data_IF_950927720524
#
_entry.id   IF_950927720524
#
_cell.length_a   1.000
_cell.length_b   1.000
_cell.length_c   1.000
_cell.angle_alpha   90.00
_cell.angle_beta   90.00
_cell.angle_gamma   90.00
#
_symmetry.space_group_name_H-M   'P 1'
#
loop_
_entity.id
_entity.type
_entity.pdbx_description
1 polymer ?
#
# COMPACT_ATOMS: atom_id res chain seq x y z
N UNK A 1 8.05 45.90 -4.86
CA UNK A 1 8.57 44.53 -4.42
C UNK A 1 9.17 44.66 -2.95
N UNK A 2 10.15 45.34 -2.26
CA UNK A 2 10.76 45.01 -1.43
C UNK A 2 9.30 45.25 -0.23
N UNK A 3 8.71 45.85 -0.45
CA UNK A 3 7.40 46.08 0.60
C UNK A 3 6.71 44.85 1.19
N UNK A 4 6.73 43.65 0.10
CA UNK A 4 5.95 42.35 0.00
C UNK A 4 6.65 41.23 0.35
N UNK A 5 8.33 41.20 0.24
CA UNK A 5 9.22 40.62 0.92
C UNK A 5 9.20 40.68 2.63
N UNK A 6 9.32 41.65 2.89
CA UNK A 6 9.26 42.37 4.43
C UNK A 6 8.05 42.20 4.97
N UNK A 7 6.86 41.76 4.44
CA UNK A 7 5.54 41.94 4.79
C UNK A 7 5.52 40.03 5.21
N UNK A 8 5.69 39.42 4.29
CA UNK A 8 5.63 38.20 3.73
C UNK A 8 6.95 37.66 5.09
N UNK A 9 7.97 38.47 5.52
CA UNK A 9 9.20 38.18 6.76
C UNK A 9 8.32 38.27 7.53
N UNK A 10 8.29 39.28 8.08
CA UNK A 10 7.40 39.68 9.01
C UNK A 10 5.69 39.04 9.61
N UNK A 11 5.29 38.44 9.20
CA UNK A 11 4.29 37.29 9.09
C UNK A 11 5.15 35.64 9.07
N UNK A 12 6.43 35.09 8.50
CA UNK A 12 6.84 34.11 9.00
C UNK A 12 7.51 34.25 10.50
N UNK A 13 7.94 35.23 10.96
CA UNK A 13 8.68 35.65 11.94
C UNK A 13 7.82 35.55 13.12
N UNK A 14 6.75 36.36 13.00
CA UNK A 14 5.54 36.61 13.83
C UNK A 14 4.78 35.02 14.05
N UNK A 15 4.78 34.46 13.48
CA UNK A 15 3.70 32.57 12.85
C UNK A 15 5.15 31.94 14.10
N UNK A 16 6.88 32.33 14.02
CA UNK A 16 7.51 31.20 14.16
C UNK A 16 7.07 31.67 15.71
N UNK A 17 7.12 33.07 15.96
CA UNK A 17 7.40 33.70 17.59
C UNK A 17 6.12 33.02 18.50
N UNK A 18 5.19 33.51 17.40
CA UNK A 18 3.85 32.50 17.65
C UNK A 18 3.64 31.24 18.20
N UNK A 19 4.25 30.26 17.45
CA UNK A 19 4.62 29.11 17.52
C UNK A 19 5.57 28.72 18.92
N UNK A 20 6.15 29.28 18.54
CA UNK A 20 7.51 29.12 19.67
C UNK A 20 6.34 29.40 21.38
N UNK A 21 6.00 30.50 21.10
CA UNK A 21 5.11 31.00 22.43
C UNK A 21 4.22 30.21 23.04
N UNK A 22 3.23 29.47 21.73
CA UNK A 22 2.02 28.41 22.35
C UNK A 22 2.69 27.36 22.73
N UNK A 23 3.90 26.73 22.06
CA UNK A 23 4.84 25.32 22.96
C UNK A 23 5.35 25.61 24.45
N UNK A 24 5.63 26.92 24.38
CA UNK A 24 6.20 27.25 25.89
C UNK A 24 5.08 27.46 26.80
N UNK A 25 3.60 27.49 26.61
CA UNK A 25 2.93 27.55 27.45
C UNK A 25 2.00 25.80 27.19
N UNK A 26 1.95 25.24 26.52
CA UNK A 26 1.07 24.53 26.88
C UNK A 26 1.79 23.29 27.19
N UNK A 27 2.55 22.62 27.94
CA UNK A 27 3.36 21.28 28.69
C UNK A 27 2.63 20.37 28.54
N UNK A 28 1.30 20.11 27.87
CA UNK A 28 0.11 18.90 27.71
C UNK A 28 -0.37 19.13 26.84
N UNK A 29 -0.50 18.14 25.89
CA UNK A 29 -1.43 18.00 24.45
C UNK A 29 -2.20 17.46 25.31
N UNK A 30 -3.72 17.66 25.14
CA UNK A 30 -4.63 17.60 25.41
C UNK A 30 -5.65 16.71 24.32
N UNK A 31 -6.71 16.29 24.64
CA UNK A 31 -7.46 15.06 23.53
C UNK A 31 -7.48 16.06 22.17
N UNK A 32 -7.66 17.28 22.24
CA UNK A 32 -7.33 17.77 20.90
C UNK A 32 -6.50 17.99 19.88
N UNK A 33 -5.21 16.97 20.71
CA UNK A 33 -4.17 16.32 19.72
C UNK A 33 -3.26 17.13 18.39
N UNK A 34 -2.24 16.68 17.99
CA UNK A 34 -1.69 17.59 16.88
C UNK A 34 -2.22 18.64 15.94
N UNK A 35 -3.61 18.42 15.68
CA UNK A 35 -4.40 19.48 14.61
C UNK A 35 -3.83 20.82 14.73
N UNK A 36 -3.58 21.08 16.29
CA UNK A 36 -3.62 22.76 16.40
C UNK A 36 -2.31 23.16 16.31
N UNK A 37 -1.38 22.29 16.21
CA UNK A 37 0.04 22.49 15.65
C UNK A 37 0.07 22.32 14.67
N UNK A 38 -0.58 21.78 13.43
CA UNK A 38 -0.82 21.71 11.98
C UNK A 38 -1.35 22.54 11.35
N UNK A 39 -2.47 23.43 12.19
CA UNK A 39 -3.02 24.74 11.71
C UNK A 39 -1.95 26.13 11.92
N UNK A 40 -1.23 25.96 13.23
CA UNK A 40 -0.22 27.45 12.84
C UNK A 40 1.27 26.85 12.20
N UNK A 41 1.56 25.65 11.73
CA UNK A 41 2.65 24.82 11.19
C UNK A 41 2.65 25.35 9.62
N UNK A 42 1.59 24.52 8.81
CA UNK A 42 1.44 24.16 7.56
C UNK A 42 1.57 25.94 6.89
N UNK A 43 0.56 26.62 7.40
CA UNK A 43 0.79 28.04 7.18
C UNK A 43 2.43 29.10 7.37
N UNK A 44 2.77 28.57 8.42
CA UNK A 44 4.13 29.33 8.67
C UNK A 44 5.16 28.64 7.41
N UNK A 45 5.20 27.37 7.10
CA UNK A 45 5.36 26.05 6.07
C UNK A 45 5.48 27.12 4.51
N UNK A 46 4.21 27.52 4.48
CA UNK A 46 4.16 27.86 3.02
C UNK A 46 4.07 29.14 2.88
N UNK A 47 4.16 29.88 3.69
CA UNK A 47 5.03 31.49 3.99
C UNK A 47 6.22 31.20 3.70
N UNK A 48 7.24 30.16 5.03
CA UNK A 48 8.29 30.51 4.57
C UNK A 48 9.17 29.87 2.74
N UNK A 49 8.13 28.87 2.54
CA UNK A 49 8.18 27.96 1.15
C UNK A 49 7.90 29.84 -0.39
N UNK A 50 7.10 30.49 0.24
CA UNK A 50 6.49 31.20 -0.59
C UNK A 50 7.43 32.71 -0.51
N UNK A 51 8.06 32.98 0.79
CA UNK A 51 8.94 34.26 0.79
C UNK A 51 10.34 33.02 -0.26
N UNK A 52 10.79 32.34 0.14
CA UNK A 52 12.29 31.57 -0.47
C UNK A 52 12.24 31.45 -2.23
N UNK A 53 10.55 31.54 -2.09
CA UNK A 53 10.69 31.05 -3.72
C UNK A 53 10.53 32.80 -4.55
N UNK A 54 9.81 33.38 -4.17
CA UNK A 54 9.65 34.85 -4.29
C UNK A 54 10.97 35.64 -4.53
N UNK A 55 11.72 35.68 -3.35
CA UNK A 55 12.97 36.07 -3.21
C UNK A 55 14.01 35.34 -4.47
N UNK A 56 14.26 34.32 -4.78
CA UNK A 56 14.78 33.54 -5.94
C UNK A 56 14.38 33.50 -7.17
N UNK A 57 12.96 34.01 -7.68
CA UNK A 57 12.65 34.20 -8.62
C UNK A 57 12.83 35.46 -9.13
N UNK A 58 13.03 36.16 -8.20
CA UNK A 58 12.71 38.16 -8.15
C UNK A 58 14.44 38.33 -8.13
N UNK A 59 15.56 37.38 -8.18
CA UNK A 59 16.98 37.68 -8.26
C UNK A 59 17.48 38.30 -6.98
N UNK A 60 16.58 38.36 -5.63
CA UNK A 60 16.82 38.97 -4.71
C UNK A 60 18.15 38.64 -4.07
N UNK A 61 18.54 36.99 -4.17
CA UNK A 61 19.66 36.19 -3.31
C UNK A 61 20.61 36.45 -4.20
N UNK A 62 20.68 36.76 -5.69
CA UNK A 62 21.39 36.70 -6.82
C UNK A 62 23.21 37.54 -6.32
N UNK A 63 22.74 38.33 -5.30
CA UNK A 63 24.50 38.84 -5.11
C UNK A 63 24.87 38.21 -3.55
N UNK A 64 24.78 36.70 -3.39
CA UNK A 64 24.94 35.82 -2.42
C UNK A 64 25.61 34.92 -3.01
N UNK A 65 24.52 34.23 -4.37
CA UNK A 65 25.72 33.55 -5.38
C UNK A 65 24.82 33.19 -6.57
N UNK A 66 25.63 33.53 -7.42
CA UNK A 66 24.93 34.11 -8.85
C UNK A 66 24.37 32.40 -9.11
N UNK A 67 24.02 31.60 -8.70
CA UNK A 67 23.59 30.55 -8.83
C UNK A 67 22.00 30.29 -8.68
N UNK A 68 21.46 29.88 -9.47
CA UNK A 68 19.94 29.66 -8.96
C UNK A 68 19.44 28.43 -8.72
N UNK A 69 20.78 27.04 -9.15
CA UNK A 69 20.00 25.71 -8.66
C UNK A 69 20.69 26.27 -6.96
N UNK A 70 22.25 26.64 -6.62
CA UNK A 70 22.49 26.34 -5.30
C UNK A 70 21.53 27.31 -4.37
N UNK A 71 20.72 28.20 -4.52
CA UNK A 71 19.62 28.36 -4.18
C UNK A 71 18.23 27.70 -3.87
N UNK A 72 17.94 26.95 -5.02
CA UNK A 72 17.22 26.13 -4.66
C UNK A 72 17.56 24.87 -3.81
N UNK A 73 18.94 24.90 -4.04
CA UNK A 73 18.96 23.30 -2.76
C UNK A 73 19.44 23.67 -1.23
N UNK A 74 19.70 25.25 -0.91
CA UNK A 74 19.86 25.67 -0.08
C UNK A 74 18.19 25.84 0.66
N UNK A 75 16.99 26.23 -0.05
CA UNK A 75 16.23 27.00 0.15
C UNK A 75 15.16 25.49 0.38
N UNK A 76 15.32 23.80 0.19
CA UNK A 76 15.10 22.52 0.30
C UNK A 76 15.53 22.42 1.30
N UNK A 77 17.07 22.78 1.84
CA UNK A 77 17.75 22.56 2.53
C UNK A 77 17.30 23.11 4.13
N UNK A 78 16.48 24.51 3.92
CA UNK A 78 16.26 24.95 5.03
C UNK A 78 14.59 24.54 5.51
N UNK A 79 14.08 24.28 4.29
CA UNK A 79 12.90 23.50 4.75
C UNK A 79 12.64 22.35 5.39
N UNK A 80 13.63 21.43 4.93
CA UNK A 80 13.91 20.16 5.56
C UNK A 80 14.26 20.24 7.13
N UNK A 81 15.57 21.62 7.14
CA UNK A 81 15.96 21.71 8.48
C UNK A 81 14.88 21.95 9.39
N UNK A 82 13.78 23.04 9.13
CA UNK A 82 12.86 23.52 9.66
C UNK A 82 11.62 22.93 10.28
N UNK A 83 11.37 21.78 9.15
CA UNK A 83 10.51 21.12 9.29
C UNK A 83 10.80 19.55 10.70
N UNK A 84 12.00 19.31 10.14
CA UNK A 84 12.66 18.45 11.28
C UNK A 84 13.14 18.96 12.84
N UNK A 85 14.00 20.55 13.02
CA UNK A 85 13.57 21.48 13.81
C UNK A 85 11.83 21.44 14.46
N UNK A 86 10.98 21.50 13.92
CA UNK A 86 9.44 21.46 14.41
C UNK A 86 9.16 20.18 14.54
N UNK A 87 9.51 19.13 14.28
CA UNK A 87 9.66 17.31 14.55
C UNK A 87 10.15 16.88 15.74
N UNK A 88 11.29 18.04 15.72
CA UNK A 88 11.68 18.25 17.24
C UNK A 88 11.70 18.61 18.44
N UNK A 89 10.94 19.42 18.34
CA UNK A 89 10.11 20.47 19.27
C UNK A 89 8.90 19.59 19.27
N UNK A 90 8.44 18.79 19.12
CA UNK A 90 7.08 18.44 19.03
C UNK A 90 7.57 16.52 19.78
N UNK A 91 8.45 16.34 19.76
CA UNK A 91 9.26 15.42 20.63
C UNK A 91 9.37 15.96 21.69
N UNK A 92 9.95 14.75 22.89
CA UNK A 92 9.78 15.27 24.39
C UNK A 92 11.24 14.69 24.59
N UNK A 93 12.03 14.51 23.72
CA UNK A 93 13.42 14.95 23.70
C UNK A 93 14.77 15.76 24.01
N UNK A 94 15.96 15.55 23.97
CA UNK A 94 16.63 16.59 23.97
C UNK A 94 16.83 17.33 22.94
N UNK A 95 16.09 17.03 21.73
CA UNK A 95 16.24 17.73 20.35
C UNK A 95 15.26 19.27 20.18
N UNK A 96 14.10 19.58 21.44
CA UNK A 96 13.56 20.67 21.93
C UNK A 96 14.83 21.80 21.56
N UNK A 97 15.64 21.90 22.02
CA UNK A 97 16.82 23.00 21.81
C UNK A 97 17.44 23.62 20.62
N UNK A 98 17.78 22.14 19.76
CA UNK A 98 18.35 22.21 18.41
C UNK A 98 17.32 23.13 18.05
N UNK A 99 16.09 22.45 18.35
CA UNK A 99 14.53 23.19 17.11
C UNK A 99 15.00 24.44 17.21
N UNK A 100 14.52 24.94 18.33
CA UNK A 100 14.63 26.73 18.72
C UNK A 100 16.04 27.40 18.54
N UNK A 101 17.44 26.73 18.13
CA UNK A 101 18.58 27.20 17.78
C UNK A 101 18.57 27.34 16.30
N UNK A 102 18.09 25.95 15.27
CA UNK A 102 17.90 26.30 13.83
C UNK A 102 16.94 27.26 13.89
N UNK A 103 15.91 27.36 14.30
CA UNK A 103 14.87 28.74 14.04
C UNK A 103 15.18 29.96 14.32
N UNK A 104 16.25 30.54 15.37
CA UNK A 104 17.02 31.39 15.30
C UNK A 104 18.05 31.80 14.39
N UNK A 105 18.67 30.76 13.60
CA UNK A 105 19.49 30.63 13.01
C UNK A 105 19.06 31.23 11.37
N UNK A 106 18.05 30.48 11.04
CA UNK A 106 17.33 30.96 9.89
C UNK A 106 16.71 32.05 9.58
N UNK A 107 16.32 32.77 10.85
CA UNK A 107 15.72 33.81 11.27
C UNK A 107 16.72 35.21 10.62
N UNK A 108 17.57 34.84 11.88
CA UNK A 108 19.18 35.80 11.48
C UNK A 108 19.29 36.07 10.06
N UNK A 109 19.41 34.15 9.29
CA UNK A 109 19.86 34.72 8.02
C UNK A 109 18.96 35.54 6.85
N UNK A 110 17.77 35.16 7.43
CA UNK A 110 16.66 36.19 6.47
C UNK A 110 16.74 37.86 6.75
N UNK A 111 17.06 37.89 7.93
CA UNK A 111 17.58 39.31 8.42
C UNK A 111 18.29 40.39 7.58
N UNK A 112 19.73 38.99 7.44
CA UNK A 112 21.48 39.81 7.14
C UNK A 112 20.96 39.74 5.53
N UNK A 113 20.03 38.99 5.00
CA UNK A 113 19.47 38.78 3.65
C UNK A 113 18.74 40.50 2.66
N UNK A 114 18.22 41.08 4.17
CA UNK A 114 17.54 42.01 3.76
C UNK A 114 18.19 43.64 2.96
N UNK A 115 19.66 43.38 3.93
CA UNK A 115 20.41 44.05 2.81
C UNK A 115 21.17 44.05 2.19
N UNK A 116 21.32 44.34 0.51
CA UNK A 116 21.85 43.87 -0.20
C UNK A 116 23.72 44.32 -0.50
N UNK A 117 23.58 45.82 0.62
CA UNK A 117 24.61 46.81 0.56
C UNK A 117 26.14 46.20 1.20
N UNK A 118 26.12 45.32 1.37
CA UNK A 118 27.14 44.37 2.73
C UNK A 118 28.10 43.95 1.51
N UNK A 119 29.24 44.19 2.42
CA UNK A 119 30.90 43.82 2.10
C UNK A 119 31.26 42.45 2.11
N UNK A 120 31.85 41.85 1.95
CA UNK A 120 31.96 40.29 1.29
C UNK A 120 31.76 39.59 2.98
N UNK A 121 32.30 39.77 3.84
CA UNK A 121 32.30 39.51 5.13
C UNK A 121 30.97 39.24 5.83
N UNK A 122 29.81 40.15 5.10
CA UNK A 122 28.39 39.39 5.36
C UNK A 122 27.77 38.56 4.36
N UNK A 123 28.11 38.56 2.80
CA UNK A 123 27.98 37.43 1.91
C UNK A 123 28.29 35.97 2.70
N UNK A 124 29.75 36.14 2.98
CA UNK A 124 30.20 35.11 4.36
C UNK A 124 29.76 34.63 4.99
N UNK A 125 28.91 35.56 5.70
CA UNK A 125 27.69 35.14 6.80
C UNK A 125 26.58 34.66 6.57
N UNK A 126 26.21 34.78 5.43
CA UNK A 126 24.50 34.77 5.50
C UNK A 126 25.04 33.37 4.83
N UNK A 127 25.95 32.70 3.79
CA UNK A 127 26.57 31.56 3.16
C UNK A 127 26.74 30.35 4.36
N UNK A 128 26.90 30.52 5.43
CA UNK A 128 27.23 30.28 6.57
C UNK A 128 26.11 29.81 7.61
N UNK A 129 25.50 30.86 7.83
CA UNK A 129 23.88 31.05 8.35
C UNK A 129 23.14 30.15 7.27
N UNK A 130 22.76 29.86 5.71
CA UNK A 130 22.08 29.12 5.36
C UNK A 130 22.75 27.82 5.10
N UNK A 131 23.79 28.13 4.62
CA UNK A 131 24.74 26.48 4.37
C UNK A 131 24.56 25.17 5.30
N UNK A 132 24.99 25.59 6.26
CA UNK A 132 25.13 24.61 7.76
C UNK A 132 23.70 23.83 7.90
N UNK A 133 22.34 24.99 8.20
CA UNK A 133 21.14 24.55 8.57
C UNK A 133 20.62 23.41 7.49
N UNK A 134 20.94 24.17 6.13
CA UNK A 134 20.69 23.52 5.39
C UNK A 134 21.40 22.10 4.82
N UNK A 135 22.71 21.96 4.86
CA UNK A 135 23.28 20.94 4.90
C UNK A 135 22.96 19.46 5.82
N UNK A 136 22.63 20.16 6.93
CA UNK A 136 22.08 19.42 7.70
C UNK A 136 20.89 18.79 8.05
N UNK A 137 20.06 19.86 7.50
CA UNK A 137 18.78 19.57 6.83
C UNK A 137 18.70 18.06 5.63
N UNK A 138 19.59 18.36 4.80
CA UNK A 138 20.19 17.09 3.79
C UNK A 138 20.26 16.12 4.25
N UNK A 139 21.19 16.36 5.14
CA UNK A 139 21.63 14.76 5.51
C UNK A 139 20.47 14.66 6.33
N UNK A 140 19.69 15.17 7.38
CA UNK A 140 18.74 14.20 7.67
C UNK A 140 17.63 13.67 6.94
N UNK A 141 17.29 13.90 6.16
CA UNK A 141 16.51 13.66 4.87
C UNK A 141 17.09 12.35 4.20
N UNK A 142 18.21 12.57 4.25
CA UNK A 142 18.98 11.34 3.51
C UNK A 142 19.01 9.92 4.08
N UNK A 143 19.52 10.71 5.84
CA UNK A 143 18.98 9.36 6.72
C UNK A 143 17.69 9.03 6.88
N UNK A 144 16.66 10.21 6.67
CA UNK A 144 15.10 9.70 7.10
C UNK A 144 15.11 8.37 5.49
N UNK A 145 15.65 8.64 4.46
CA UNK A 145 14.99 7.69 2.77
C UNK A 145 15.97 7.02 3.36
N UNK A 146 17.03 6.38 3.84
CA UNK A 146 17.66 5.12 3.80
C UNK A 146 17.01 4.27 5.19
N UNK A 147 17.02 5.25 6.46
CA UNK A 147 16.25 4.45 7.51
C UNK A 147 15.13 4.14 6.89
N UNK A 148 14.08 4.59 5.90
CA UNK A 148 12.91 3.97 5.61
C UNK A 148 12.76 2.60 4.72
N UNK A 149 14.01 2.82 3.55
CA UNK A 149 14.10 1.56 2.71
C UNK A 149 14.51 0.59 3.63
N UNK A 150 15.62 0.69 4.79
CA UNK A 150 16.32 -0.22 5.38
C UNK A 150 14.62 -0.57 6.38
N UNK A 151 14.00 0.11 7.04
CA UNK A 151 12.71 -0.38 7.01
C UNK A 151 11.70 -1.21 6.62
N UNK A 152 11.92 -0.79 5.16
CA UNK A 152 10.81 -1.86 4.22
C UNK A 152 11.82 -2.94 4.04
N UNK A 153 13.07 -3.05 3.80
CA UNK A 153 13.60 -3.87 3.35
C UNK A 153 13.43 -5.06 5.00
N UNK A 154 13.55 -5.23 5.95
CA UNK A 154 13.72 -5.85 6.99
C UNK A 154 11.84 -6.03 7.11
N UNK A 155 10.94 -5.18 6.94
CA UNK A 155 9.67 -5.74 7.05
C UNK A 155 9.52 -7.13 6.06
N UNK A 156 9.76 -6.89 4.54
CA UNK A 156 9.66 -7.74 3.64
C UNK A 156 10.20 -8.66 4.57
N UNK A 157 12.09 -8.94 4.39
CA UNK A 157 12.61 -10.31 4.88
C UNK A 157 11.86 -10.55 6.11
N UNK A 158 11.37 -10.27 7.11
CA UNK A 158 10.98 -10.36 8.39
C UNK A 158 9.04 -11.23 7.63
N UNK A 159 8.81 -10.57 7.04
CA UNK A 159 7.25 -10.91 6.60
C UNK A 159 7.33 -12.60 5.89
N UNK A 160 8.83 -12.04 4.90
CA UNK A 160 8.90 -13.86 4.02
C UNK A 160 9.47 -14.74 5.04
N UNK A 161 10.11 -14.74 6.01
CA UNK A 161 10.22 -15.75 7.03
C UNK A 161 8.77 -16.00 7.88
N UNK A 162 8.38 -15.20 7.96
CA UNK A 162 7.18 -15.32 8.52
C UNK A 162 6.44 -16.49 8.11
N UNK A 163 6.07 -16.06 6.54
CA UNK A 163 5.56 -17.11 5.47
C UNK A 163 6.61 -18.40 5.37
N UNK A 164 7.72 -18.17 5.10
CA UNK A 164 8.35 -19.39 5.40
C UNK A 164 7.96 -20.05 6.13
N UNK A 165 7.88 -19.84 7.16
CA UNK A 165 7.76 -20.63 8.90
C UNK A 165 6.09 -21.09 8.80
N UNK A 166 5.19 -20.20 8.46
CA UNK A 166 3.82 -20.54 8.25
C UNK A 166 3.51 -21.66 7.18
N UNK A 167 4.29 -21.92 6.13
CA UNK A 167 4.48 -22.77 5.13
C UNK A 167 5.14 -24.27 5.89
N UNK A 168 6.22 -24.18 6.76
CA UNK A 168 7.16 -25.05 7.42
C UNK A 168 5.78 -26.23 8.23
N UNK A 169 5.29 -24.66 8.73
CA UNK A 169 3.92 -25.11 10.00
C UNK A 169 2.44 -26.32 8.98
N UNK A 170 2.45 -25.12 7.92
CA UNK A 170 1.46 -25.91 7.19
C UNK A 170 1.78 -27.42 6.73
N UNK A 171 2.76 -27.28 6.20
CA UNK A 171 3.26 -28.57 5.42
C UNK A 171 3.44 -29.82 6.39
N UNK A 172 3.72 -29.48 7.71
CA UNK A 172 3.88 -30.59 8.51
C UNK A 172 2.07 -31.09 9.22
N UNK A 173 1.45 -29.69 9.27
CA UNK A 173 0.52 -30.51 9.71
C UNK A 173 -0.82 -31.54 8.72
N UNK A 174 -0.47 -30.65 7.34
CA UNK A 174 -0.69 -31.52 6.37
C UNK A 174 -0.16 -32.88 6.14
N UNK A 175 0.74 -33.29 6.67
CA UNK A 175 1.11 -34.72 6.97
C UNK A 175 0.86 -35.15 7.70
N UNK A 176 0.58 -34.89 9.02
CA UNK A 176 0.15 -35.22 10.47
C UNK A 176 -1.23 -35.62 10.26
N UNK A 177 -2.52 -34.72 9.60
CA UNK A 177 -3.62 -34.01 9.31
C UNK A 177 -3.72 -35.74 8.32
N UNK A 178 -3.34 -35.47 7.14
CA UNK A 178 -3.57 -36.34 5.98
C UNK A 178 -3.40 -38.28 6.61
N UNK A 179 -2.14 -38.31 7.03
CA UNK A 179 -2.06 -39.61 7.39
C UNK A 179 -3.48 -39.95 8.18
N UNK A 180 -3.91 -39.56 9.17
CA UNK A 180 -5.30 -39.74 10.00
C UNK A 180 -6.59 -40.10 9.31
N UNK A 181 -6.40 -39.36 7.82
CA UNK A 181 -7.68 -39.68 7.09
C UNK A 181 -7.95 -41.24 7.10
N UNK A 182 -8.91 -41.58 6.93
CA UNK A 182 -9.47 -43.44 6.63
C UNK A 182 -9.42 -43.11 4.74
N UNK A 183 -8.91 -44.52 4.48
CA UNK A 183 -8.72 -45.01 3.07
C UNK A 183 -10.10 -43.96 2.04
N UNK A 184 -11.17 -44.20 2.59
CA UNK A 184 -12.84 -44.21 2.13
C UNK A 184 -13.07 -42.65 2.61
N UNK A 185 -12.55 -41.58 2.98
CA UNK A 185 -12.64 -40.57 3.46
C UNK A 185 -13.19 -39.85 2.49
N UNK A 186 -14.32 -39.10 2.72
CA UNK A 186 -15.14 -38.46 1.67
C UNK A 186 -14.12 -37.38 0.89
N UNK A 187 -14.47 -36.93 -0.30
CA UNK A 187 -14.14 -36.08 -1.30
C UNK A 187 -13.64 -34.86 -1.05
N UNK A 188 -14.70 -34.07 0.15
CA UNK A 188 -14.15 -32.89 0.67
C UNK A 188 -13.16 -32.93 1.81
N UNK A 189 -13.15 -33.80 2.33
CA UNK A 189 -12.07 -33.91 3.30
C UNK A 189 -10.22 -34.74 2.30
N UNK A 190 -10.28 -35.13 1.59
CA UNK A 190 -9.12 -35.43 0.70
C UNK A 190 -8.98 -34.29 0.35
N UNK A 191 -9.70 -33.42 -0.77
CA UNK A 191 -9.41 -32.38 -1.19
C UNK A 191 -8.67 -30.86 -1.57
N UNK A 192 -8.89 -30.70 0.44
CA UNK A 192 -7.99 -29.88 1.39
C UNK A 192 -6.98 -30.16 1.06
N UNK A 193 -6.81 -31.37 0.54
CA UNK A 193 -4.70 -31.67 0.47
C UNK A 193 -4.09 -31.68 -1.09
N UNK A 194 -5.14 -31.00 -2.20
CA UNK A 194 -4.73 -31.41 -3.25
C UNK A 194 -3.99 -29.74 -3.94
N UNK A 195 -3.29 -28.60 -2.66
CA UNK A 195 -2.46 -28.10 -2.83
C UNK A 195 -1.37 -28.09 -1.46
N UNK A 196 -1.47 -29.35 -0.67
CA UNK A 196 -0.74 -28.79 -0.16
C UNK A 196 1.10 -28.68 -0.57
N UNK A 197 1.30 -27.48 0.52
CA UNK A 197 3.20 -27.52 0.21
C UNK A 197 4.05 -28.62 -0.01
N UNK A 198 3.36 -30.27 0.62
CA UNK A 198 3.89 -31.22 0.36
C UNK A 198 3.72 -31.96 -0.92
N UNK A 199 5.04 -32.05 -1.67
CA UNK A 199 4.38 -32.82 -3.04
C UNK A 199 4.51 -34.41 -2.90
N UNK A 200 4.46 -35.05 -2.05
CA UNK A 200 4.07 -36.29 -1.84
C UNK A 200 2.64 -36.52 -1.06
N UNK A 201 2.15 -35.86 -0.14
CA UNK A 201 0.68 -35.59 0.72
C UNK A 201 -0.31 -35.18 -0.63
N UNK A 202 0.64 -33.86 -1.50
CA UNK A 202 -0.21 -33.64 -2.83
C UNK A 202 -0.30 -34.88 -4.02
N UNK A 203 0.09 -35.61 -4.14
CA UNK A 203 0.48 -36.74 -5.17
C UNK A 203 -0.41 -37.68 -4.63
N UNK A 204 -0.36 -38.24 -3.20
CA UNK A 204 -1.00 -38.89 -2.80
C UNK A 204 -2.28 -38.94 -2.63
N UNK A 205 -3.04 -37.42 -2.53
CA UNK A 205 -4.41 -37.07 -2.53
C UNK A 205 -4.87 -37.26 -3.75
N UNK A 206 -4.11 -37.04 -4.59
CA UNK A 206 -4.51 -36.86 -6.18
C UNK A 206 -4.83 -38.14 -6.58
N UNK A 207 -4.05 -39.01 -6.12
CA UNK A 207 -4.20 -40.64 -6.43
C UNK A 207 -5.25 -41.14 -5.85
N UNK A 208 -5.55 -40.74 -4.31
CA UNK A 208 -6.71 -41.37 -3.92
C UNK A 208 -8.00 -40.52 -4.52
N UNK A 209 -8.38 -39.59 -4.67
CA UNK A 209 -9.22 -39.27 -5.44
C UNK A 209 -9.63 -39.89 -6.47
N UNK A 210 -8.29 -39.74 -7.83
CA UNK A 210 -8.22 -40.56 -9.24
C UNK A 210 -9.11 -41.76 -9.17
N UNK A 211 -8.23 -42.73 -7.85
CA UNK A 211 -8.95 -44.09 -7.69
C UNK A 211 -10.59 -44.28 -7.57
N UNK A 212 -10.73 -43.10 -6.97
CA UNK A 212 -12.31 -43.70 -6.24
C UNK A 212 -13.50 -43.95 -7.74
N UNK A 213 -14.38 -44.90 -7.18
CA UNK A 213 -15.36 -45.57 -7.89
C UNK A 213 -16.97 -44.36 -8.17
N UNK A 214 -16.52 -43.51 -6.84
CA UNK A 214 -17.94 -42.86 -6.28
C UNK A 214 -17.29 -41.08 -6.91
N UNK A 215 -16.00 -40.72 -7.49
CA UNK A 215 -16.03 -39.47 -7.31
C UNK A 215 -16.71 -38.48 -7.80
N UNK A 216 -17.46 -38.85 -9.21
CA UNK A 216 -18.47 -37.77 -9.87
C UNK A 216 -19.44 -37.43 -8.88
N UNK A 217 -20.31 -39.05 -8.30
CA UNK A 217 -21.40 -38.49 -7.18
C UNK A 217 -20.87 -37.48 -6.44
N UNK A 218 -19.39 -37.55 -5.58
CA UNK A 218 -19.36 -36.82 -4.22
C UNK A 218 -18.91 -35.53 -5.16
N UNK A 219 -18.49 -35.25 -6.28
CA UNK A 219 -18.34 -33.94 -6.20
C UNK A 219 -19.72 -33.48 -6.70
N UNK A 220 -20.58 -34.24 -7.75
CA UNK A 220 -22.16 -33.31 -7.67
C UNK A 220 -22.57 -33.00 -6.47
N UNK A 221 -22.31 -34.09 -5.01
CA UNK A 221 -22.92 -33.59 -3.37
C UNK A 221 -22.39 -32.28 -3.10
N UNK A 222 -20.99 -32.34 -3.40
CA UNK A 222 -20.24 -30.77 -2.78
C UNK A 222 -20.23 -29.55 -3.36
N UNK A 223 -20.52 -29.72 -5.10
CA UNK A 223 -21.61 -28.79 -5.95
C UNK A 223 -22.81 -28.67 -5.18
N UNK A 224 -23.23 -28.91 -4.25
CA UNK A 224 -24.54 -28.98 -3.68
C UNK A 224 -24.51 -27.78 -2.43
N UNK A 225 -23.32 -28.01 -1.99
CA UNK A 225 -22.86 -27.45 0.00
C UNK A 225 -22.58 -26.23 -0.11
N UNK A 226 -22.76 -25.44 0.33
CA UNK A 226 -21.98 -24.04 0.52
C UNK A 226 -20.63 -24.00 0.95
N UNK A 227 -19.44 -23.71 0.61
CA UNK A 227 -17.94 -23.51 0.77
C UNK A 227 -17.37 -25.01 0.45
N UNK A 228 -17.65 -25.48 -0.21
CA UNK A 228 -17.44 -27.08 -0.79
C UNK A 228 -16.73 -26.77 -2.12
N UNK A 229 -17.36 -25.66 -2.66
CA UNK A 229 -17.35 -25.31 -4.62
C UNK A 229 -16.10 -24.87 -4.73
N UNK A 230 -15.45 -24.36 -3.98
CA UNK A 230 -13.64 -24.24 -4.56
C UNK A 230 -12.89 -25.33 -4.46
N UNK A 231 -13.04 -26.33 -3.66
CA UNK A 231 -12.29 -27.39 -3.68
C UNK A 231 -12.72 -28.44 -5.35
N UNK A 232 -14.12 -28.60 -5.34
CA UNK A 232 -14.78 -29.09 -6.61
C UNK A 232 -14.21 -28.33 -8.25
N UNK A 233 -13.97 -26.78 -8.11
CA UNK A 233 -13.59 -26.23 -9.10
C UNK A 233 -12.33 -26.19 -9.28
N UNK A 234 -11.28 -26.03 -8.22
CA UNK A 234 -10.01 -26.05 -8.21
C UNK A 234 -9.45 -27.90 -8.88
N UNK A 235 -10.78 -28.58 -8.93
CA UNK A 235 -10.07 -29.98 -9.25
C UNK A 235 -10.26 -29.95 -10.23
N UNK A 236 -11.39 -30.00 -10.83
CA UNK A 236 -11.86 -29.74 -12.36
C UNK A 236 -10.81 -28.83 -13.31
N UNK A 237 -10.28 -27.84 -12.87
CA UNK A 237 -9.75 -26.88 -13.06
C UNK A 237 -8.18 -27.34 -13.54
N UNK A 238 -8.15 -27.74 -12.26
CA UNK A 238 -6.45 -28.43 -12.54
C UNK A 238 -5.44 -29.52 -12.35
N UNK A 239 -6.94 -30.37 -11.72
CA UNK A 239 -6.10 -31.77 -11.09
C UNK A 239 -6.72 -32.67 -12.35
N UNK A 240 -8.27 -33.10 -12.34
CA UNK A 240 -9.06 -34.02 -13.17
C UNK A 240 -8.62 -34.11 -14.42
N UNK A 241 -7.73 -34.85 -15.08
CA UNK A 241 -7.53 -35.05 -16.69
C UNK A 241 -8.49 -35.10 -17.61
N UNK A 242 -9.86 -35.82 -17.15
CA UNK A 242 -11.09 -35.39 -18.49
C UNK A 242 -12.38 -35.50 -17.49
N UNK A 243 -12.85 -34.54 -16.87
CA UNK A 243 -13.70 -33.93 -16.47
C UNK A 243 -14.98 -34.19 -17.20
N UNK A 244 -16.09 -35.17 -16.29
CA UNK A 244 -16.90 -35.62 -17.14
C UNK A 244 -18.14 -34.62 -17.78
N UNK A 245 -18.84 -34.97 -18.60
CA UNK A 245 -19.78 -33.93 -18.78
C UNK A 245 -20.75 -33.58 -18.15
N UNK A 246 -21.49 -35.31 -17.55
CA UNK A 246 -22.33 -35.02 -16.31
C UNK A 246 -22.46 -33.86 -15.46
N UNK A 247 -21.00 -33.71 -15.14
CA UNK A 247 -20.74 -32.29 -13.76
C UNK A 247 -21.83 -31.41 -14.01
N UNK A 248 -21.46 -31.11 -15.66
CA UNK A 248 -21.90 -29.73 -16.24
C UNK A 248 -23.82 -29.34 -15.28
N UNK A 249 -24.74 -29.88 -15.20
CA UNK A 249 -26.00 -29.78 -14.36
C UNK A 249 -25.54 -28.93 -12.94
N UNK A 250 -24.65 -29.54 -12.52
CA UNK A 250 -24.43 -29.28 -11.19
C UNK A 250 -23.64 -28.27 -11.05
N UNK A 251 -22.59 -28.02 -11.82
CA UNK A 251 -22.06 -26.83 -11.62
C UNK A 251 -22.67 -25.72 -11.96
N UNK A 252 -23.55 -26.01 -13.03
CA UNK A 252 -24.29 -24.94 -13.68
C UNK A 252 -25.32 -24.02 -12.55
N UNK A 253 -25.76 -24.97 -11.89
CA UNK A 253 -26.30 -24.95 -10.84
C UNK A 253 -25.79 -24.11 -9.44
N UNK A 254 -24.47 -24.40 -9.37
CA UNK A 254 -23.43 -24.09 -8.98
C UNK A 254 -23.43 -22.10 -8.94
N UNK A 255 -22.87 -22.41 -9.94
CA UNK A 255 -22.30 -21.13 -10.85
C UNK A 255 -23.38 -20.18 -10.79
N UNK A 256 -25.03 -20.32 -11.02
CA UNK A 256 -26.12 -19.41 -10.38
C UNK A 256 -26.54 -19.05 -9.47
N UNK A 257 -25.58 -19.95 -8.31
CA UNK A 257 -26.07 -19.51 -6.60
C UNK A 257 -25.30 -18.44 -6.48
N UNK A 258 -23.52 -18.71 -6.75
CA UNK A 258 -22.66 -17.86 -6.82
C UNK A 258 -23.25 -17.00 -7.59
N UNK A 259 -23.40 -16.57 -8.61
CA UNK A 259 -24.16 -15.44 -9.02
C UNK A 259 -24.65 -14.23 -8.50
N UNK A 260 -25.78 -15.21 -7.46
CA UNK A 260 -26.93 -14.57 -6.78
C UNK A 260 -26.46 -14.19 -5.42
N UNK A 261 -25.55 -14.81 -5.00
CA UNK A 261 -24.81 -14.21 -3.90
C UNK A 261 -23.86 -13.44 -4.19
N UNK A 262 -23.35 -13.27 -4.50
CA UNK A 262 -22.43 -12.26 -6.35
C UNK A 262 -23.41 -11.09 -5.73
N UNK A 263 -24.49 -11.12 -6.71
CA UNK A 263 -25.19 -10.14 -6.59
C UNK A 263 -25.65 -9.58 -5.49
N UNK A 264 -25.86 -10.03 -4.03
CA UNK A 264 -26.67 -9.55 -2.91
C UNK A 264 -25.46 -8.98 -2.19
N UNK A 265 -24.17 -9.40 -2.24
CA UNK A 265 -23.14 -8.59 -1.29
C UNK A 265 -22.05 -7.89 -2.11
N UNK A 266 -21.86 -7.96 -3.10
CA UNK A 266 -20.93 -6.91 -4.05
C UNK A 266 -21.38 -5.54 -4.15
N UNK A 267 -22.51 -5.74 -3.88
CA UNK A 267 -22.71 -3.91 -4.11
C UNK A 267 -22.13 -2.83 -3.01
N UNK A 268 -21.38 -3.81 -1.96
CA UNK A 268 -21.50 -2.78 -0.92
C UNK A 268 -19.94 -2.93 -0.49
N UNK A 269 -19.00 -3.56 -1.21
CA UNK A 269 -17.29 -3.39 -1.31
C UNK A 269 -16.26 -2.33 -2.27
N UNK A 270 -15.53 -2.16 -1.40
CA UNK A 270 -14.42 -0.84 -2.63
C UNK A 270 -13.89 -1.55 -3.62
N UNK A 271 -13.00 -2.96 -3.49
CA UNK A 271 -12.10 -3.55 -4.51
C UNK A 271 -13.33 -4.51 -5.24
N UNK A 272 -13.68 -4.52 -6.10
CA UNK A 272 -13.91 -5.82 -7.12
C UNK A 272 -12.96 -6.70 -7.46
N UNK A 273 -11.65 -6.20 -7.68
CA UNK A 273 -10.68 -6.86 -8.31
C UNK A 273 -10.06 -8.09 -7.66
N UNK A 274 -10.27 -7.81 -6.18
CA UNK A 274 -9.84 -8.94 -5.49
C UNK A 274 -10.30 -10.20 -5.33
N UNK A 275 -11.48 -10.70 -5.56
CA UNK A 275 -12.02 -11.60 -5.99
C UNK A 275 -11.70 -12.19 -7.40
N UNK A 276 -10.98 -11.90 -8.26
CA UNK A 276 -10.74 -12.44 -9.77
C UNK A 276 -10.10 -13.47 -9.84
N UNK A 277 -9.52 -14.32 -8.61
CA UNK A 277 -8.40 -14.91 -9.00
C UNK A 277 -9.27 -16.36 -8.50
N UNK A 278 -10.52 -15.94 -7.69
CA UNK A 278 -11.44 -17.05 -7.58
C UNK A 278 -12.48 -17.35 -8.10
N UNK A 279 -12.79 -16.39 -8.99
CA UNK A 279 -13.72 -16.60 -10.28
C UNK A 279 -12.79 -17.17 -11.37
N UNK A 280 -11.44 -16.96 -11.86
CA UNK A 280 -10.68 -16.98 -12.65
C UNK A 280 -10.94 -18.92 -12.53
N UNK A 281 -10.30 -19.12 -11.21
CA UNK A 281 -10.61 -20.74 -11.11
C UNK A 281 -11.74 -21.40 -11.55
N UNK A 282 -13.51 -20.91 -11.04
CA UNK A 282 -14.42 -21.40 -11.72
C UNK A 282 -14.62 -21.19 -12.97
N UNK A 283 -13.82 -20.32 -13.50
CA UNK A 283 -14.21 -20.50 -15.50
C UNK A 283 -13.31 -21.23 -16.12
N UNK A 284 -12.19 -21.62 -15.65
CA UNK A 284 -11.53 -22.66 -16.02
C UNK A 284 -12.00 -23.63 -15.56
N UNK A 285 -12.64 -24.09 -14.66
CA UNK A 285 -13.46 -25.57 -14.69
C UNK A 285 -14.69 -25.51 -15.49
N UNK A 286 -15.36 -24.57 -15.59
CA UNK A 286 -16.44 -24.32 -16.57
C UNK A 286 -15.51 -24.50 -17.99
N UNK A 287 -14.65 -24.03 -18.25
CA UNK A 287 -14.20 -24.11 -19.75
C UNK A 287 -13.95 -25.58 -20.27
N UNK A 288 -13.31 -26.44 -19.11
CA UNK A 288 -13.10 -28.08 -19.23
C UNK A 288 -14.47 -28.69 -19.53
N UNK A 289 -15.37 -28.06 -18.51
CA UNK A 289 -16.59 -29.23 -18.50
C UNK A 289 -17.03 -28.84 -19.67
N UNK A 290 -16.79 -27.23 -20.43
CA UNK A 290 -17.66 -27.29 -21.70
C UNK A 290 -17.09 -27.75 -23.14
N UNK A 291 -15.64 -27.96 -22.83
CA UNK A 291 -14.74 -28.91 -23.87
C UNK A 291 -14.97 -30.51 -23.83
N UNK A 292 -15.69 -30.77 -22.29
CA UNK A 292 -16.05 -32.27 -22.89
C UNK A 292 -17.24 -32.54 -22.85
N UNK A 293 -18.36 -31.27 -23.55
CA UNK A 293 -19.65 -31.77 -24.19
C UNK A 293 -20.37 -31.62 -23.24
N UNK A 294 -20.17 -30.72 -22.20
CA UNK A 294 -21.11 -30.19 -21.10
C UNK A 294 -22.20 -28.80 -21.46
N UNK A 295 -23.17 -28.50 -21.06
CA UNK A 295 -23.97 -26.91 -21.50
C UNK A 295 -23.60 -26.55 -20.45
N UNK A 296 -22.81 -25.60 -20.11
CA UNK A 296 -22.81 -24.05 -19.43
C UNK A 296 -23.06 -22.42 -19.76
N UNK A 297 -23.29 -22.84 -21.27
CA UNK A 297 -23.70 -21.62 -22.08
C UNK A 297 -24.33 -20.23 -21.28
N UNK A 298 -25.55 -20.67 -20.90
CA UNK A 298 -26.77 -20.14 -19.62
C UNK A 298 -26.04 -19.44 -19.12
N UNK A 299 -25.66 -20.19 -18.13
CA UNK A 299 -24.66 -19.77 -16.61
C UNK A 299 -23.56 -18.55 -17.02
N UNK A 300 -23.06 -19.45 -17.88
CA UNK A 300 -21.57 -18.08 -18.62
C UNK A 300 -22.10 -16.66 -19.09
N UNK A 301 -22.69 -17.51 -19.73
CA UNK A 301 -23.69 -15.64 -20.25
C UNK A 301 -24.18 -14.76 -19.11
N UNK A 302 -24.56 -15.42 -18.16
CA UNK A 302 -25.41 -14.66 -17.32
C UNK A 302 -24.32 -14.24 -16.42
N UNK A 303 -23.05 -14.65 -16.10
CA UNK A 303 -21.82 -14.57 -15.59
C UNK A 303 -21.34 -13.25 -15.94
N UNK A 304 -21.19 -13.25 -17.47
CA UNK A 304 -20.71 -12.12 -18.69
C UNK A 304 -21.25 -10.71 -18.24
N UNK A 305 -22.88 -10.99 -18.55
CA UNK A 305 -23.55 -9.38 -18.17
C UNK A 305 -23.70 -9.13 -17.18
N UNK A 306 -23.17 -9.63 -15.74
CA UNK A 306 -23.07 -9.66 -14.71
C UNK A 306 -21.45 -8.66 -13.94
N UNK A 307 -20.40 -9.17 -15.02
CA UNK A 307 -19.12 -8.91 -14.51
C UNK A 307 -18.76 -7.94 -15.88
N UNK A 308 -19.56 -7.30 -17.19
CA UNK A 308 -19.26 -6.22 -17.90
C UNK A 308 -19.91 -5.24 -17.69
N UNK A 309 -20.56 -5.51 -16.65
CA UNK A 309 -20.70 -3.74 -15.58
C UNK A 309 -19.80 -3.31 -14.75
N UNK A 310 -18.43 -4.02 -13.87
CA UNK A 310 -17.63 -3.29 -13.41
C UNK A 310 -16.59 -3.55 -13.97
N UNK A 311 -15.99 -2.38 -13.52
CA UNK A 311 -14.21 -2.51 -14.05
C UNK A 311 -13.16 -2.90 -13.44
N UNK A 312 -12.94 -3.49 -14.04
CA UNK A 312 -11.81 -4.03 -13.76
C UNK A 312 -11.68 -5.76 -14.04
N UNK A 313 -13.15 -6.16 -14.87
CA UNK A 313 -13.11 -7.29 -15.56
C UNK A 313 -13.89 -7.47 -16.72
N UNK A 314 -12.72 -6.61 -17.44
CA UNK A 314 -13.05 -6.72 -18.79
C UNK A 314 -12.22 -8.01 -19.26
N UNK A 315 -10.96 -7.97 -18.61
CA UNK A 315 -10.51 -9.54 -18.96
C UNK A 315 -11.61 -10.66 -18.99
N UNK A 316 -11.74 -10.80 -17.86
CA UNK A 316 -12.08 -12.07 -17.53
C UNK A 316 -13.47 -12.30 -18.18
N UNK A 317 -14.62 -10.73 -18.51
CA UNK A 317 -15.70 -10.85 -18.95
C UNK A 317 -15.19 -11.04 -20.85
N UNK A 318 -14.21 -10.65 -21.33
CA UNK A 318 -13.86 -11.39 -22.37
C UNK A 318 -13.80 -12.73 -22.53
N UNK A 319 -12.77 -13.16 -21.79
CA UNK A 319 -12.53 -14.82 -21.77
C UNK A 319 -13.70 -15.84 -21.73
N UNK A 320 -14.82 -15.23 -20.69
CA UNK A 320 -15.82 -16.20 -20.78
C UNK A 320 -16.79 -16.17 -21.92
N UNK A 321 -16.35 -15.01 -22.74
CA UNK A 321 -16.93 -15.35 -23.87
C UNK A 321 -16.51 -15.72 -24.92
N UNK A 322 -15.31 -16.63 -24.43
CA UNK A 322 -14.73 -17.15 -25.50
C UNK A 322 -14.54 -18.89 -25.66
N UNK A 323 -15.35 -19.19 -24.08
CA UNK A 323 -15.95 -20.36 -24.07
C UNK A 323 -17.07 -21.03 -24.57
N UNK A 324 -16.63 -22.12 -25.87
CA UNK A 324 -17.97 -22.46 -26.53
C UNK A 324 -18.38 -24.17 -26.17
#
# INVERSE_FOLDING_TARGET
>A
MSILLNVLLYLLLASLVGLIATFMKTPRFGPEGPVGVWLVFVPSLALALLFLAIGSLSGHFAWILDNRFVWLMLSVGILVCLGMALFSLLDRGASRALGIAMSGVVGAACLLSLHPDGGATRRIAALVLFGLPALAGLALLLKALVDTALRRKRRFEADERAFEEARKQRAQWDIDNFATLPVDAPFFAVSQYLWSPTESVQAEARARLAARPDLEAQMIECLGVDGADAAVAGYIAYVEPRPSPTLAPAYAAFLDRQLASWKSTRLIGSNPAQWEPNLSSWFDAAERLQAAGGDLRPSLTAWREALAVIPGFEGLTQRIGQIR
#
